data_IF_246151690772
#
_entry.id   IF_246151690772
#
_cell.length_a   1.000
_cell.length_b   1.000
_cell.length_c   1.000
_cell.angle_alpha   90.00
_cell.angle_beta   90.00
_cell.angle_gamma   90.00
#
_symmetry.space_group_name_H-M   'P 1'
#
loop_
_entity.id
_entity.type
_entity.pdbx_description
1 polymer ?
#
# COMPACT_ATOMS: atom_id res chain seq x y z
N UNK A 1 2.67 -25.65 -12.83
CA UNK A 1 2.89 -24.45 -13.68
C UNK A 1 2.05 -23.40 -13.60
N UNK A 2 0.47 -23.32 -13.54
CA UNK A 2 -0.42 -22.25 -13.46
C UNK A 2 -0.51 -21.72 -11.46
N UNK A 3 -0.49 -23.21 -11.03
CA UNK A 3 -0.50 -22.67 -9.65
C UNK A 3 0.72 -21.96 -9.18
N UNK A 4 1.92 -22.54 -9.84
CA UNK A 4 3.24 -22.32 -9.29
C UNK A 4 3.53 -20.58 -8.92
N UNK A 5 2.63 -19.99 -11.25
CA UNK A 5 2.98 -18.98 -11.35
C UNK A 5 2.04 -17.93 -10.01
N UNK A 6 0.52 -18.05 -10.03
CA UNK A 6 -0.40 -17.91 -8.77
C UNK A 6 0.03 -17.40 -7.66
N UNK A 7 1.28 -18.56 -6.95
CA UNK A 7 1.70 -18.63 -6.01
C UNK A 7 2.71 -17.42 -5.92
N UNK A 8 3.45 -17.38 -6.84
CA UNK A 8 4.63 -16.59 -7.33
C UNK A 8 4.11 -14.77 -6.73
N UNK A 9 2.88 -14.85 -7.82
CA UNK A 9 2.26 -13.83 -7.58
C UNK A 9 1.65 -13.38 -6.40
N UNK A 10 0.66 -14.18 -5.56
CA UNK A 10 0.33 -13.83 -4.82
C UNK A 10 1.28 -13.46 -3.68
N UNK A 11 2.24 -13.94 -3.44
CA UNK A 11 3.37 -13.77 -2.41
C UNK A 11 4.59 -12.42 -2.70
N UNK A 12 4.30 -12.08 -4.03
CA UNK A 12 4.99 -10.83 -4.26
C UNK A 12 4.28 -9.57 -4.42
N UNK A 13 3.02 -10.07 -4.87
CA UNK A 13 1.91 -8.84 -4.46
C UNK A 13 1.52 -9.05 -3.12
N UNK A 14 1.84 -9.91 -2.30
CA UNK A 14 1.49 -9.18 -0.74
C UNK A 14 2.72 -8.75 -0.14
N UNK A 15 4.30 -9.15 -0.38
CA UNK A 15 5.00 -8.80 -0.38
C UNK A 15 4.93 -7.31 -0.62
N UNK A 16 5.03 -6.44 -1.61
CA UNK A 16 4.65 -5.61 -2.48
C UNK A 16 3.94 -4.65 -1.18
N UNK A 17 2.23 -5.29 -1.26
CA UNK A 17 1.85 -4.88 -0.19
C UNK A 17 1.83 -4.32 1.37
N UNK A 18 2.68 -5.33 1.97
CA UNK A 18 3.58 -4.85 3.21
C UNK A 18 4.82 -4.05 3.17
N UNK A 19 5.70 -4.03 1.86
CA UNK A 19 6.30 -2.63 2.07
C UNK A 19 5.51 -1.86 1.82
N UNK A 20 4.73 -1.29 1.06
CA UNK A 20 4.30 -0.16 0.46
C UNK A 20 3.63 0.56 1.84
N UNK A 21 2.93 -0.66 2.94
CA UNK A 21 2.17 0.21 4.39
C UNK A 21 3.58 0.61 4.80
N UNK A 22 4.39 -0.38 5.01
CA UNK A 22 5.78 0.30 6.45
C UNK A 22 6.33 1.54 5.81
N UNK A 23 7.08 1.01 4.24
CA UNK A 23 7.98 1.95 3.65
C UNK A 23 7.40 3.19 3.23
N UNK A 24 5.95 2.81 2.50
CA UNK A 24 5.13 3.94 2.12
C UNK A 24 4.53 5.10 3.39
N UNK A 25 4.32 4.61 4.28
CA UNK A 25 3.75 5.39 5.68
C UNK A 25 5.04 6.02 6.18
N UNK A 26 6.28 5.30 6.24
CA UNK A 26 7.58 6.47 6.77
C UNK A 26 7.99 7.28 6.10
N UNK A 27 7.89 6.80 4.41
CA UNK A 27 8.24 7.69 3.52
C UNK A 27 7.32 9.12 4.06
N UNK A 28 5.83 9.01 3.43
CA UNK A 28 4.72 9.68 3.92
C UNK A 28 5.05 11.00 5.16
N UNK A 29 5.35 10.31 6.41
CA UNK A 29 5.26 10.77 7.58
C UNK A 29 6.89 11.73 7.54
N UNK A 30 7.56 11.10 6.76
CA UNK A 30 9.15 12.24 6.64
C UNK A 30 8.66 13.59 5.78
N UNK A 31 7.31 13.59 4.77
CA UNK A 31 6.67 14.97 4.16
C UNK A 31 5.66 15.94 5.08
N UNK A 32 5.46 15.27 6.08
CA UNK A 32 4.13 16.14 7.45
C UNK A 32 4.92 17.16 7.60
N UNK A 33 3.75 17.79 7.54
CA UNK A 33 4.09 19.46 7.97
C UNK A 33 3.98 19.68 9.81
N UNK A 34 3.19 19.17 10.16
CA UNK A 34 3.06 19.22 11.49
C UNK A 34 4.28 18.04 12.38
N UNK A 35 5.23 18.82 13.25
CA UNK A 35 6.20 18.02 13.94
C UNK A 35 5.63 17.02 15.28
N UNK A 36 5.91 16.25 15.08
CA UNK A 36 6.16 15.19 16.07
C UNK A 36 4.95 14.97 16.95
N UNK A 37 4.05 13.83 17.25
CA UNK A 37 3.62 12.86 17.89
C UNK A 37 3.51 11.46 17.54
N UNK A 38 4.20 10.99 17.42
CA UNK A 38 4.79 9.60 17.06
C UNK A 38 3.81 8.30 17.10
N UNK A 39 2.94 8.78 17.74
CA UNK A 39 1.71 7.89 18.41
C UNK A 39 0.97 7.26 17.95
N UNK A 40 0.62 7.69 16.96
CA UNK A 40 -0.49 8.04 15.65
C UNK A 40 -0.49 7.00 14.66
N UNK A 41 0.58 5.73 14.48
CA UNK A 41 0.63 5.02 13.42
C UNK A 41 -0.91 5.02 12.66
N UNK A 42 -1.81 4.23 13.61
CA UNK A 42 -3.20 4.42 12.73
C UNK A 42 -3.96 5.83 11.80
N UNK A 43 -3.34 7.04 12.32
CA UNK A 43 -3.30 8.24 11.92
C UNK A 43 -2.66 8.72 10.86
N UNK A 44 -1.08 8.12 10.62
CA UNK A 44 -0.35 7.86 9.22
C UNK A 44 -0.93 7.52 8.03
N UNK A 45 -1.61 5.85 8.90
CA UNK A 45 -2.63 4.97 7.93
C UNK A 45 -3.72 5.81 7.23
N UNK A 46 -4.15 6.52 8.24
CA UNK A 46 -5.60 7.07 7.31
C UNK A 46 -5.02 8.31 6.85
N UNK A 47 -3.51 8.80 7.23
CA UNK A 47 -3.41 9.73 6.04
C UNK A 47 -2.97 9.87 4.85
N UNK A 48 -2.45 8.62 4.42
CA UNK A 48 -2.60 7.48 2.78
C UNK A 48 -3.73 7.91 2.39
N UNK A 49 -4.74 7.77 3.05
CA UNK A 49 -6.17 8.00 2.46
C UNK A 49 -7.37 9.32 2.83
N UNK A 50 -7.15 9.66 3.80
CA UNK A 50 -8.47 11.10 3.96
C UNK A 50 -7.40 12.14 4.04
N UNK A 51 -6.34 12.31 4.41
CA UNK A 51 -5.87 13.51 5.21
C UNK A 51 -4.29 14.65 4.17
N UNK A 52 -4.87 14.60 3.28
CA UNK A 52 -3.53 15.21 1.89
C UNK A 52 -3.45 16.92 2.40
N UNK A 53 -4.04 17.92 3.42
CA UNK A 53 -3.89 18.79 3.98
C UNK A 53 -2.79 18.65 4.88
N UNK A 54 -2.47 17.70 5.50
CA UNK A 54 -1.43 17.96 6.41
C UNK A 54 0.08 17.67 5.98
N UNK A 55 0.15 17.40 4.65
CA UNK A 55 1.54 17.32 4.00
C UNK A 55 1.80 18.23 3.09
N UNK A 56 3.25 18.16 2.69
CA UNK A 56 3.64 19.34 1.90
C UNK A 56 3.57 19.20 0.23
N UNK A 57 3.44 20.18 -0.67
CA UNK A 57 3.01 19.67 -1.82
C UNK A 57 3.64 18.31 -2.36
N UNK A 58 5.17 18.37 -2.18
CA UNK A 58 5.79 17.19 -2.52
C UNK A 58 5.34 16.27 -1.98
N UNK A 59 4.70 15.98 -0.79
CA UNK A 59 4.17 14.96 0.25
C UNK A 59 3.03 14.61 -0.58
N UNK A 60 2.16 15.43 -0.96
CA UNK A 60 1.20 14.77 -1.28
C UNK A 60 1.04 13.80 -3.03
N UNK A 61 2.24 14.50 -3.52
CA UNK A 61 2.19 13.53 -4.90
C UNK A 61 3.16 12.44 -4.54
N UNK A 62 3.77 12.24 -3.46
CA UNK A 62 4.31 11.01 -2.71
C UNK A 62 3.09 10.26 -1.95
N UNK A 63 2.46 10.77 -1.51
CA UNK A 63 1.07 10.04 -1.50
C UNK A 63 0.29 9.01 -2.37
N UNK A 64 0.08 9.73 -3.37
CA UNK A 64 -0.46 9.11 -4.57
C UNK A 64 -0.25 8.33 -5.29
N UNK A 65 1.50 8.80 -5.37
CA UNK A 65 1.39 7.66 -6.28
C UNK A 65 1.96 5.69 -4.85
N UNK A 66 2.42 6.27 -3.87
CA UNK A 66 1.99 5.10 -2.63
C UNK A 66 0.52 4.54 -2.89
N UNK A 67 -0.62 5.24 -2.64
CA UNK A 67 -1.94 5.05 -2.63
C UNK A 67 -2.34 4.14 -4.21
N UNK A 68 -1.53 4.57 -4.87
CA UNK A 68 -1.44 4.01 -6.41
C UNK A 68 -0.77 2.41 -6.63
N UNK A 69 0.05 2.52 -5.50
CA UNK A 69 0.75 1.20 -5.35
C UNK A 69 0.18 0.33 -4.62
N UNK A 70 -0.38 1.37 -3.82
CA UNK A 70 -1.46 0.14 -2.89
C UNK A 70 -2.78 -0.85 -3.91
N UNK A 71 -3.32 0.25 -4.01
CA UNK A 71 -4.39 0.07 -4.47
C UNK A 71 -4.36 -0.83 -5.86
N UNK A 72 -2.74 -1.23 -6.51
CA UNK A 72 -2.49 -1.51 -7.54
C UNK A 72 -2.01 -3.45 -6.83
N UNK A 73 -1.07 -3.23 -6.11
CA UNK A 73 -0.98 -4.54 -5.27
C UNK A 73 -2.37 -5.23 -4.60
N UNK A 74 -3.24 -4.13 -3.97
CA UNK A 74 -4.73 -5.12 -3.79
C UNK A 74 -5.52 -5.49 -4.85
N UNK A 75 -5.61 -4.81 -5.82
CA UNK A 75 -6.22 -5.65 -7.65
C UNK A 75 -5.67 -6.98 -7.55
N UNK A 76 -3.87 -6.60 -7.73
CA UNK A 76 -3.40 -8.01 -8.05
C UNK A 76 -3.79 -9.22 -6.81
N UNK A 77 -4.13 -9.12 -5.83
CA UNK A 77 -4.27 -9.72 -4.95
C UNK A 77 -5.65 -10.21 -5.30
N UNK A 78 -6.67 -9.64 -5.42
CA UNK A 78 -8.41 -9.57 -5.61
C UNK A 78 -8.30 -10.35 -6.68
N UNK A 79 -7.25 -10.15 -8.37
CA UNK A 79 -7.42 -10.90 -9.25
C UNK A 79 -6.91 -12.38 -9.48
N UNK A 80 -5.73 -12.26 -8.42
CA UNK A 80 -4.93 -13.81 -8.27
C UNK A 80 -6.16 -14.75 -7.20
N UNK A 81 -6.25 -14.00 -6.17
CA UNK A 81 -7.51 -14.79 -5.46
C UNK A 81 -8.60 -15.84 -5.97
N UNK A 82 -9.32 -14.40 -6.77
CA UNK A 82 -10.59 -14.85 -8.05
C UNK A 82 -10.20 -15.70 -8.80
N UNK A 83 -8.90 -15.91 -9.53
CA UNK A 83 -8.32 -17.13 -10.46
C UNK A 83 -8.41 -18.70 -9.68
N UNK A 84 -7.72 -18.04 -8.02
CA UNK A 84 -7.47 -19.30 -7.48
C UNK A 84 -8.75 -20.02 -7.00
N UNK A 85 -10.07 -19.31 -6.85
CA UNK A 85 -11.16 -19.88 -6.51
C UNK A 85 -11.72 -20.08 -7.34
N UNK A 86 -11.92 -19.42 -8.69
CA UNK A 86 -12.44 -20.32 -9.97
C UNK A 86 -12.01 -21.74 -10.59
N UNK A 87 -10.76 -21.50 -10.19
CA UNK A 87 -9.71 -22.71 -10.55
C UNK A 87 -10.00 -24.20 -9.60
N UNK A 88 -10.81 -24.21 -8.56
CA UNK A 88 -10.33 -25.14 -7.79
C UNK A 88 -9.65 -25.19 -7.03
N UNK A 89 -8.69 -24.33 -6.89
CA UNK A 89 -7.23 -24.07 -6.12
C UNK A 89 -7.37 -24.19 -4.57
#
# INVERSE_FOLDING_TARGET
MINDILGFVMITSTGLFGLTITVGIFIICYFKKENKNNSRYLEDFFIIFFHQNKLTRKGRYVQKLVRRVLIGSLLVLFGAFGVAHTSGI
#
